data_IF_249666716796
#
_entry.id   IF_249666716796
#
_cell.length_a   1.000
_cell.length_b   1.000
_cell.length_c   1.000
_cell.angle_alpha   90.00
_cell.angle_beta   90.00
_cell.angle_gamma   90.00
#
_symmetry.space_group_name_H-M   'P 1'
#
loop_
_entity.id
_entity.type
_entity.pdbx_description
1 polymer ?
#
# COMPACT_ATOMS: atom_id res chain seq x y z
N UNK A 1 -43.32 32.73 -7.41
CA UNK A 1 -43.64 33.97 -7.34
C UNK A 1 -43.64 35.20 -5.71
N UNK A 2 -42.14 35.38 -6.07
CA UNK A 2 -41.41 36.37 -4.59
C UNK A 2 -41.94 37.57 -4.61
N UNK A 3 -42.64 37.98 -3.39
CA UNK A 3 -43.08 38.84 -2.99
C UNK A 3 -43.11 39.64 -1.91
N UNK A 4 -41.51 39.99 -2.01
CA UNK A 4 -41.02 40.77 -0.34
C UNK A 4 -39.81 41.45 -1.13
N UNK A 5 -40.55 42.94 -1.60
CA UNK A 5 -40.57 43.94 -0.68
C UNK A 5 -41.35 45.33 -0.92
N UNK A 6 -42.39 45.43 0.31
CA UNK A 6 -43.02 47.06 0.37
C UNK A 6 -42.21 48.19 1.06
N UNK A 7 -41.38 47.50 2.36
CA UNK A 7 -41.60 48.32 3.42
C UNK A 7 -40.49 49.52 3.50
N UNK A 8 -39.39 49.65 2.42
CA UNK A 8 -38.28 50.38 2.73
C UNK A 8 -38.23 51.27 1.46
N UNK A 9 -39.20 51.85 0.84
CA UNK A 9 -39.07 53.42 -0.47
C UNK A 9 -38.77 54.46 0.14
N UNK A 10 -37.74 54.21 0.91
CA UNK A 10 -37.39 55.78 1.34
C UNK A 10 -37.96 56.62 0.67
N UNK A 11 -38.16 58.69 0.80
CA UNK A 11 -39.49 59.03 0.26
C UNK A 11 -38.44 59.80 -0.75
N UNK A 12 -37.00 59.20 -1.02
CA UNK A 12 -36.45 59.52 -2.07
C UNK A 12 -36.39 58.88 -3.17
N UNK A 13 -37.24 59.59 -4.81
CA UNK A 13 -36.87 58.79 -5.92
C UNK A 13 -36.28 57.86 -6.61
N UNK A 14 -34.76 58.74 -5.63
CA UNK A 14 -33.39 57.89 -6.45
C UNK A 14 -33.05 56.90 -5.77
N UNK A 15 -32.80 55.45 -6.17
CA UNK A 15 -32.41 54.49 -6.04
C UNK A 15 -31.66 54.32 -6.04
N UNK A 16 -30.30 55.08 -6.50
CA UNK A 16 -28.79 55.55 -6.10
C UNK A 16 -28.44 55.41 -4.48
N UNK A 17 -29.21 56.56 -3.94
CA UNK A 17 -29.06 57.15 -2.31
C UNK A 17 -29.69 55.97 -1.63
N UNK A 18 -30.26 54.89 -1.60
CA UNK A 18 -30.18 53.71 -0.89
C UNK A 18 -29.24 52.99 -0.38
N UNK A 19 -28.53 53.31 0.95
CA UNK A 19 -27.96 53.02 1.73
C UNK A 19 -28.03 50.86 2.15
N UNK A 20 -27.45 50.52 1.32
CA UNK A 20 -27.24 48.92 0.35
C UNK A 20 -27.16 48.68 2.42
N UNK A 21 -27.68 47.47 2.17
CA UNK A 21 -27.52 46.56 3.82
C UNK A 21 -25.77 45.54 3.34
N UNK A 22 -25.35 46.58 3.29
CA UNK A 22 -23.77 45.76 3.18
C UNK A 22 -23.25 45.76 4.06
N UNK A 23 -23.02 44.28 4.48
CA UNK A 23 -22.75 43.59 6.06
C UNK A 23 -23.25 43.51 6.96
N UNK A 24 -24.88 43.06 6.87
CA UNK A 24 -25.75 42.18 7.20
C UNK A 24 -25.98 41.16 6.90
N UNK A 25 -25.71 40.35 8.19
CA UNK A 25 -26.59 38.82 7.65
C UNK A 25 -27.53 38.51 6.64
N UNK A 26 -27.38 37.68 5.79
CA UNK A 26 -28.54 37.30 4.72
C UNK A 26 -29.61 36.82 6.12
N UNK A 27 -31.09 37.22 5.66
CA UNK A 27 -32.03 36.25 6.64
C UNK A 27 -31.88 34.86 6.10
N UNK A 28 -32.03 34.39 7.46
CA UNK A 28 -32.42 33.13 6.68
C UNK A 28 -33.54 32.11 6.49
N UNK A 29 -33.38 31.57 5.58
CA UNK A 29 -34.37 31.24 4.83
C UNK A 29 -35.16 29.85 5.10
N UNK A 30 -34.50 29.13 5.86
CA UNK A 30 -35.31 28.59 6.26
C UNK A 30 -35.51 28.65 8.26
N UNK A 31 -37.10 28.11 8.56
CA UNK A 31 -37.62 28.41 9.99
C UNK A 31 -36.45 27.66 11.15
N UNK A 32 -36.39 28.02 12.06
CA UNK A 32 -35.24 27.30 13.04
C UNK A 32 -36.18 26.07 13.62
N UNK A 33 -35.69 25.03 13.94
CA UNK A 33 -36.22 23.84 14.35
C UNK A 33 -36.76 24.57 15.59
N UNK A 34 -37.83 23.49 16.47
CA UNK A 34 -37.88 23.34 17.93
C UNK A 34 -36.83 23.95 18.91
N UNK A 35 -36.63 24.39 19.69
CA UNK A 35 -35.89 24.85 20.90
C UNK A 35 -35.70 23.42 21.43
N UNK A 36 -36.26 22.12 21.58
CA UNK A 36 -35.70 20.84 22.35
C UNK A 36 -35.35 19.98 21.22
N UNK A 37 -35.23 20.69 19.62
CA UNK A 37 -33.99 20.03 18.72
C UNK A 37 -32.88 19.92 19.02
N UNK A 38 -31.73 18.52 18.68
CA UNK A 38 -30.39 18.68 19.10
C UNK A 38 -30.02 18.71 17.80
N UNK A 39 -29.38 19.09 17.37
CA UNK A 39 -28.54 18.72 16.39
C UNK A 39 -27.48 17.59 16.45
N UNK A 40 -26.95 16.79 15.64
CA UNK A 40 -26.66 15.82 15.85
C UNK A 40 -26.91 14.09 15.94
N UNK A 41 -26.23 13.28 15.95
CA UNK A 41 -26.19 12.37 16.40
C UNK A 41 -26.55 11.71 17.94
N UNK A 42 -27.62 11.75 18.33
CA UNK A 42 -27.88 11.33 19.95
C UNK A 42 -27.48 10.44 19.85
N UNK A 43 -25.76 10.47 20.62
CA UNK A 43 -24.87 8.98 21.07
C UNK A 43 -25.67 8.47 22.50
N UNK A 44 -26.42 7.60 22.14
CA UNK A 44 -26.96 6.77 23.66
C UNK A 44 -24.95 6.69 24.18
N UNK A 45 -25.21 7.24 25.45
CA UNK A 45 -23.70 6.82 25.93
C UNK A 45 -24.04 5.29 26.81
N UNK A 46 -22.95 4.61 26.66
CA UNK A 46 -22.87 3.32 27.53
C UNK A 46 -23.31 3.64 28.94
N UNK A 47 -24.09 3.07 29.59
CA UNK A 47 -24.63 3.78 31.31
C UNK A 47 -23.19 3.37 32.01
N UNK A 48 -22.11 2.92 31.50
CA UNK A 48 -21.17 2.51 32.56
C UNK A 48 -20.65 3.57 32.73
N UNK A 49 -20.46 4.15 33.97
CA UNK A 49 -19.67 4.91 35.05
C UNK A 49 -18.11 5.11 34.35
N UNK A 50 -17.32 6.22 34.76
CA UNK A 50 -15.93 6.34 34.35
C UNK A 50 -14.59 5.67 35.59
N UNK A 51 -15.99 5.06 36.64
CA UNK A 51 -15.21 4.18 37.90
C UNK A 51 -15.00 3.00 37.29
N UNK A 52 -16.29 2.28 36.81
CA UNK A 52 -16.06 1.00 35.93
C UNK A 52 -14.93 0.94 34.87
N UNK A 53 -14.76 1.45 34.00
CA UNK A 53 -13.74 1.73 33.20
C UNK A 53 -11.97 1.77 33.68
N UNK A 54 -12.28 2.60 34.64
CA UNK A 54 -10.52 2.69 35.51
C UNK A 54 -10.89 1.64 35.97
N UNK A 55 -11.40 1.03 37.10
CA UNK A 55 -11.31 -0.56 37.03
C UNK A 55 -10.76 -1.62 36.58
N UNK A 56 -11.92 -1.58 35.43
CA UNK A 56 -11.29 -2.62 34.49
C UNK A 56 -10.06 -2.47 33.52
N UNK A 57 -8.99 -1.32 33.86
CA UNK A 57 -7.97 -1.00 33.11
C UNK A 57 -6.50 -1.69 34.86
N UNK A 58 -7.06 -1.52 35.84
CA UNK A 58 -6.03 -1.95 36.83
C UNK A 58 -6.17 -3.53 36.69
N UNK A 59 -7.31 -4.30 36.58
CA UNK A 59 -7.71 -5.45 36.49
C UNK A 59 -7.62 -5.81 35.35
N UNK A 60 -6.62 -6.64 34.00
CA UNK A 60 -6.74 -6.94 33.07
C UNK A 60 -7.71 -8.00 32.48
N UNK A 61 -9.24 -8.23 33.43
CA UNK A 61 -10.27 -9.23 33.22
C UNK A 61 -11.06 -8.07 32.42
N UNK A 62 -10.68 -8.14 30.84
CA UNK A 62 -11.70 -7.41 29.90
C UNK A 62 -12.92 -8.31 29.75
N UNK A 63 -13.90 -8.74 30.41
CA UNK A 63 -14.31 -10.09 29.77
C UNK A 63 -15.72 -9.99 30.03
N UNK A 64 -16.26 -8.01 30.03
CA UNK A 64 -17.82 -7.89 30.00
C UNK A 64 -17.99 -6.72 28.87
N UNK A 65 -17.03 -6.88 27.82
CA UNK A 65 -17.16 -5.57 26.76
C UNK A 65 -17.28 -6.64 25.52
N UNK A 66 -17.04 -7.99 25.44
CA UNK A 66 -17.02 -8.91 24.21
C UNK A 66 -18.12 -8.89 23.79
N UNK A 67 -18.60 -7.81 23.81
CA UNK A 67 -20.18 -7.93 22.08
C UNK A 67 -19.44 -8.89 21.40
N UNK A 68 -19.23 -9.98 20.89
CA UNK A 68 -18.85 -10.81 19.97
C UNK A 68 -19.81 -10.30 18.54
N UNK A 69 -19.84 -9.39 18.24
CA UNK A 69 -19.57 -8.60 16.95
C UNK A 69 -18.83 -9.66 15.90
N UNK A 70 -19.61 -11.26 15.46
CA UNK A 70 -18.90 -11.82 14.99
C UNK A 70 -19.13 -11.17 13.16
N UNK A 71 -18.46 -10.30 13.24
CA UNK A 71 -18.13 -9.69 12.33
C UNK A 71 -18.36 -10.56 10.95
N UNK A 72 -19.46 -11.08 10.40
CA UNK A 72 -19.68 -11.68 9.16
C UNK A 72 -19.41 -10.82 8.05
N UNK A 73 -17.86 -11.62 7.86
CA UNK A 73 -17.41 -11.31 6.06
C UNK A 73 -18.18 -11.20 5.30
N UNK A 74 -18.17 -9.96 4.37
CA UNK A 74 -19.36 -10.45 2.98
C UNK A 74 -18.66 -11.64 2.68
N UNK A 75 -19.59 -12.46 1.98
CA UNK A 75 -19.71 -14.16 0.94
C UNK A 75 -19.16 -13.23 0.23
N UNK A 76 -18.06 -14.58 -0.55
CA UNK A 76 -16.95 -14.38 -2.06
C UNK A 76 -18.07 -13.92 -3.19
N UNK A 77 -19.40 -14.29 -3.40
CA UNK A 77 -20.40 -13.24 -4.41
C UNK A 77 -20.72 -11.54 -4.02
N UNK A 78 -20.20 -10.90 -2.90
CA UNK A 78 -20.35 -9.61 -2.60
C UNK A 78 -19.38 -8.62 -3.25
N UNK A 79 -19.64 -7.88 -4.50
CA UNK A 79 -19.26 -7.31 -4.96
C UNK A 79 -19.97 -5.44 -4.38
N UNK A 80 -18.64 -4.48 -4.03
CA UNK A 80 -18.36 -3.58 -4.03
C UNK A 80 -18.75 -2.63 -5.72
N UNK A 81 -19.47 -2.52 -5.95
CA UNK A 81 -19.43 -1.17 -7.09
C UNK A 81 -20.13 -1.91 -8.24
N UNK A 82 -19.26 -1.92 -9.51
CA UNK A 82 -20.38 -2.35 -10.77
C UNK A 82 -20.18 -4.15 -11.32
N UNK A 83 -21.63 -4.60 -11.57
CA UNK A 83 -21.95 -5.76 -11.47
C UNK A 83 -20.67 -7.09 -12.34
N UNK A 84 -19.90 -6.09 -13.63
CA UNK A 84 -19.64 -6.45 -14.69
C UNK A 84 -18.28 -6.54 -14.22
N UNK A 85 -17.37 -6.38 -13.39
CA UNK A 85 -16.15 -6.79 -12.77
C UNK A 85 -16.09 -7.79 -11.65
N UNK A 86 -15.77 -9.02 -11.79
CA UNK A 86 -15.35 -9.64 -10.46
C UNK A 86 -14.52 -9.17 -9.56
N UNK A 87 -15.07 -9.16 -8.57
CA UNK A 87 -14.29 -8.80 -7.28
C UNK A 87 -13.16 -9.38 -6.47
N UNK A 88 -12.11 -8.99 -6.45
CA UNK A 88 -10.70 -9.60 -6.10
C UNK A 88 -11.41 -10.30 -4.74
N UNK A 89 -11.35 -11.29 -4.21
CA UNK A 89 -11.67 -12.38 -3.69
C UNK A 89 -11.07 -12.00 -2.24
N UNK A 90 -11.65 -11.08 -1.57
CA UNK A 90 -11.26 -10.31 -0.64
C UNK A 90 -11.06 -11.70 0.86
N UNK A 91 -12.21 -12.19 0.62
CA UNK A 91 -12.19 -13.77 1.87
C UNK A 91 -11.06 -14.74 1.51
N UNK A 92 -10.06 -14.64 0.16
CA UNK A 92 -9.15 -15.55 0.43
C UNK A 92 -7.63 -14.73 0.73
N UNK A 93 -8.08 -13.88 0.57
CA UNK A 93 -6.49 -12.47 0.59
C UNK A 93 -6.61 -12.45 2.45
N UNK A 94 -7.68 -11.85 3.12
CA UNK A 94 -7.34 -12.23 4.36
C UNK A 94 -7.43 -13.48 5.08
N UNK A 95 -7.79 -14.41 4.57
CA UNK A 95 -7.64 -15.91 4.75
C UNK A 95 -5.85 -16.41 4.09
N UNK A 96 -5.06 -15.65 3.33
CA UNK A 96 -3.88 -16.14 2.64
C UNK A 96 -3.83 -16.90 2.24
N UNK A 97 -4.44 -17.31 1.33
CA UNK A 97 -5.05 -18.76 0.57
C UNK A 97 -3.81 -18.91 -0.47
N UNK A 98 -3.52 -17.72 -1.13
CA UNK A 98 -2.78 -17.37 -2.36
C UNK A 98 -1.15 -17.19 -1.66
N UNK A 99 -0.76 -17.37 -0.07
CA UNK A 99 -0.16 -17.17 0.12
C UNK A 99 0.38 -18.45 0.08
N UNK A 100 -0.28 -19.49 0.96
CA UNK A 100 -0.08 -20.88 1.77
C UNK A 100 -0.18 -21.52 0.21
N UNK A 101 -1.10 -21.00 -0.91
CA UNK A 101 -0.79 -22.00 -2.46
C UNK A 101 0.65 -21.76 -2.82
N UNK A 102 1.28 -20.67 -2.62
CA UNK A 102 2.60 -20.31 -3.52
C UNK A 102 3.58 -21.08 -2.73
N UNK A 103 3.28 -21.21 -1.27
CA UNK A 103 4.57 -22.07 -0.25
C UNK A 103 4.55 -23.37 -0.17
N UNK A 104 2.92 -24.19 -0.97
CA UNK A 104 3.06 -25.53 -1.20
C UNK A 104 3.51 -25.46 -2.41
N UNK A 105 3.85 -24.61 -3.53
CA UNK A 105 4.11 -25.16 -5.08
C UNK A 105 5.55 -25.00 -4.77
N UNK A 106 6.42 -24.05 -3.60
CA UNK A 106 7.31 -23.80 -3.63
C UNK A 106 8.24 -25.17 -3.16
N UNK A 107 7.40 -25.73 -1.98
CA UNK A 107 8.08 -26.96 -1.19
C UNK A 107 8.05 -28.32 -2.00
N UNK A 108 6.83 -28.31 -2.91
CA UNK A 108 6.78 -29.08 -3.84
C UNK A 108 7.52 -29.07 -5.27
N UNK A 109 8.02 -28.17 -5.29
CA UNK A 109 9.50 -27.89 -6.39
C UNK A 109 10.66 -28.07 -5.76
N UNK A 110 11.16 -28.08 -4.62
CA UNK A 110 12.11 -28.30 -3.69
C UNK A 110 12.13 -30.06 -3.23
N UNK A 111 10.82 -30.37 -3.33
CA UNK A 111 10.68 -31.78 -2.64
C UNK A 111 11.17 -32.52 -3.99
N UNK A 112 11.00 -32.55 -4.97
CA UNK A 112 10.83 -33.05 -6.51
C UNK A 112 12.03 -32.62 -6.86
N UNK A 113 13.00 -31.60 -6.54
CA UNK A 113 14.35 -31.23 -7.28
C UNK A 113 15.20 -32.36 -5.84
N UNK A 114 15.16 -32.29 -4.56
CA UNK A 114 15.97 -33.04 -4.20
C UNK A 114 16.10 -34.53 -4.25
N UNK A 115 14.50 -35.38 -4.57
CA UNK A 115 14.48 -37.14 -5.17
C UNK A 115 15.33 -36.87 -6.46
N UNK A 116 15.57 -35.93 -7.36
CA UNK A 116 16.39 -35.68 -8.61
C UNK A 116 17.58 -36.16 -8.58
N UNK A 117 18.02 -37.12 -8.67
CA UNK A 117 19.24 -37.67 -9.15
C UNK A 117 20.46 -36.70 -10.32
N UNK A 118 21.43 -35.82 -9.73
CA UNK A 118 21.81 -35.08 -10.76
C UNK A 118 22.28 -36.02 -12.21
N UNK A 119 21.90 -35.73 -12.99
CA UNK A 119 22.09 -36.35 -14.15
C UNK A 119 22.99 -35.12 -14.68
N UNK A 120 24.75 -35.96 -15.11
CA UNK A 120 25.58 -34.93 -15.69
C UNK A 120 24.85 -34.95 -17.02
N UNK A 121 24.45 -33.63 -17.21
CA UNK A 121 24.01 -33.70 -18.92
C UNK A 121 25.44 -33.98 -19.50
N UNK A 122 25.69 -34.94 -20.31
CA UNK A 122 26.60 -34.76 -21.43
C UNK A 122 26.25 -33.90 -22.59
N UNK A 123 27.37 -32.65 -22.19
CA UNK A 123 27.63 -31.86 -23.38
C UNK A 123 27.93 -32.46 -24.89
N UNK A 124 27.24 -32.88 -25.79
CA UNK A 124 27.44 -33.28 -26.75
C UNK A 124 28.67 -32.15 -27.29
N UNK A 125 29.93 -32.98 -27.89
CA UNK A 125 31.34 -31.81 -28.05
C UNK A 125 30.63 -31.33 -29.87
N UNK A 126 30.68 -29.92 -29.88
CA UNK A 126 30.63 -30.00 -31.08
C UNK A 126 31.76 -28.83 -31.63
N UNK A 127 31.98 -28.93 -33.30
CA UNK A 127 33.12 -27.78 -33.51
C UNK A 127 33.17 -26.53 -32.84
N UNK A 128 32.24 -26.58 -31.95
CA UNK A 128 32.23 -24.58 -31.57
C UNK A 128 32.95 -25.02 -29.75
N UNK A 129 32.58 -26.02 -29.45
CA UNK A 129 32.97 -26.66 -28.32
C UNK A 129 34.84 -26.78 -28.21
N UNK A 130 34.94 -27.39 -29.20
CA UNK A 130 36.54 -27.74 -29.36
C UNK A 130 37.37 -26.61 -29.82
N UNK A 131 36.96 -25.91 -30.38
CA UNK A 131 37.46 -24.51 -30.95
C UNK A 131 37.65 -23.47 -29.56
N UNK A 132 36.88 -23.25 -28.75
CA UNK A 132 36.63 -22.65 -27.23
C UNK A 132 38.21 -23.11 -26.52
N UNK A 133 37.75 -24.69 -26.04
CA UNK A 133 38.85 -25.04 -25.54
C UNK A 133 40.41 -24.45 -26.39
N UNK A 134 40.13 -25.02 -27.77
CA UNK A 134 41.65 -24.60 -27.76
C UNK A 134 42.07 -23.00 -27.91
N UNK A 135 41.30 -22.23 -28.01
CA UNK A 135 41.09 -20.76 -28.06
C UNK A 135 41.49 -20.37 -26.05
N UNK A 136 41.25 -20.87 -25.69
CA UNK A 136 41.31 -20.98 -23.89
C UNK A 136 42.31 -21.80 -23.56
N UNK A 137 43.26 -22.63 -24.21
CA UNK A 137 44.49 -23.13 -23.62
C UNK A 137 45.54 -22.38 -24.20
N UNK A 138 45.32 -21.68 -26.01
CA UNK A 138 46.46 -20.78 -26.50
C UNK A 138 46.89 -19.69 -25.56
N UNK A 139 45.42 -18.98 -24.72
CA UNK A 139 45.09 -17.75 -24.05
C UNK A 139 46.21 -18.21 -22.77
N UNK A 140 46.18 -19.42 -22.13
CA UNK A 140 46.46 -19.96 -20.83
C UNK A 140 48.52 -19.87 -21.49
N UNK A 141 49.11 -20.37 -22.73
CA UNK A 141 50.02 -20.66 -23.15
C UNK A 141 50.96 -19.50 -23.25
N UNK A 142 49.94 -17.94 -23.50
CA UNK A 142 50.67 -17.28 -23.58
C UNK A 142 51.21 -16.79 -22.24
N UNK A 143 52.39 -16.94 -22.28
CA UNK A 143 53.08 -16.11 -20.75
C UNK A 143 53.40 -14.17 -21.03
N UNK A 144 52.20 -13.73 -20.08
CA UNK A 144 51.85 -12.42 -20.34
C UNK A 144 52.99 -12.13 -19.97
N UNK A 145 53.97 -11.02 -20.76
CA UNK A 145 55.00 -10.48 -20.75
C UNK A 145 54.67 -9.29 -19.84
N UNK A 146 55.10 -8.91 -18.76
CA UNK A 146 54.87 -7.57 -17.84
C UNK A 146 54.83 -6.63 -18.52
N UNK A 147 55.37 -6.34 -19.78
CA UNK A 147 55.48 -5.24 -20.75
C UNK A 147 55.49 -5.83 -22.07
N UNK A 148 54.47 -4.88 -22.75
CA UNK A 148 54.40 -5.13 -23.90
C UNK A 148 55.00 -4.20 -24.72
N UNK A 149 56.18 -3.38 -24.26
CA UNK A 149 56.91 -2.54 -25.11
C UNK A 149 58.14 -3.46 -24.77
N UNK A 150 59.38 -3.12 -25.74
CA UNK A 150 60.92 -4.31 -25.53
C UNK A 150 61.60 -2.95 -24.47
N UNK A 151 61.31 -2.00 -24.54
CA UNK A 151 62.40 -1.37 -24.04
C UNK A 151 62.28 -1.03 -22.32
N UNK A 152 60.88 -1.61 -21.92
CA UNK A 152 60.71 -1.90 -20.65
C UNK A 152 61.12 -3.06 -19.92
N UNK A 153 61.31 -4.50 -21.02
CA UNK A 153 61.61 -5.38 -20.31
C UNK A 153 62.99 -5.74 -19.81
N UNK A 154 64.25 -4.81 -19.97
CA UNK A 154 65.11 -4.92 -19.17
C UNK A 154 65.66 -4.26 -17.97
N UNK A 155 64.30 -3.87 -18.00
CA UNK A 155 64.42 -2.22 -17.29
C UNK A 155 64.65 -3.46 -15.17
N UNK A 156 65.44 -3.35 -14.62
CA UNK A 156 65.54 -4.12 -13.36
C UNK A 156 64.86 -2.96 -12.01
N UNK A 157 64.03 -3.12 -11.40
CA UNK A 157 63.75 -2.54 -10.43
C UNK A 157 64.59 -2.14 -9.09
N UNK A 158 64.60 -0.69 -9.07
CA UNK A 158 65.79 -0.22 -8.24
C UNK A 158 65.37 -0.18 -6.43
N UNK A 159 65.53 -1.64 -5.88
CA UNK A 159 65.03 -1.43 -4.64
C UNK A 159 66.04 -0.44 -3.94
N UNK A 160 65.63 0.11 -3.04
CA UNK A 160 66.30 1.02 -1.86
C UNK A 160 66.44 0.15 -0.83
N UNK A 161 67.54 0.23 -0.24
CA UNK A 161 67.34 -0.68 0.95
C UNK A 161 67.37 0.21 2.46
N UNK A 162 66.39 0.26 3.25
CA UNK A 162 66.17 1.32 4.38
C UNK A 162 66.85 1.21 5.30
#
# INVERSE_FOLDING_TARGET
>A
MSTILPYLINKTNNILLLRGDIGKPKPSVSDLPDPTYCYGKKVNRDGIGMKEITSDWQYGNSSFHKKEKTIKLPEDNFVYGLKNKPSTPFGKIINMKYANEASDLIENIYRMRSQRIQKKQVIQKNRSYSLRLEHNTKKQEEEHKEFKIKRFLEIKSKIYQL
#
